data_IF_102401131147
#
_entry.id   IF_102401131147
#
_cell.length_a   1.000
_cell.length_b   1.000
_cell.length_c   1.000
_cell.angle_alpha   90.00
_cell.angle_beta   90.00
_cell.angle_gamma   90.00
#
_symmetry.space_group_name_H-M   'P 1'
#
loop_
_entity.id
_entity.type
_entity.pdbx_description
1 polymer ?
#
# COMPACT_ATOMS: atom_id res chain seq x y z
N UNK A 1 26.26 -52.19 -7.46
CA UNK A 1 24.71 -51.97 -7.46
C UNK A 1 24.76 -50.73 -8.42
N UNK A 2 24.33 -51.00 -9.43
CA UNK A 2 23.57 -50.32 -10.16
C UNK A 2 22.27 -49.96 -10.12
N UNK A 3 21.79 -48.90 -10.59
CA UNK A 3 20.55 -47.87 -10.44
C UNK A 3 20.39 -47.25 -9.20
N UNK A 4 21.46 -46.45 -8.40
CA UNK A 4 20.86 -45.48 -8.05
C UNK A 4 21.66 -43.95 -8.39
N UNK A 5 22.20 -44.11 -9.52
CA UNK A 5 22.78 -42.79 -10.37
C UNK A 5 21.86 -41.83 -10.61
N UNK A 6 20.36 -43.02 -10.95
CA UNK A 6 19.35 -41.95 -12.03
C UNK A 6 18.18 -41.80 -11.32
N UNK A 7 18.34 -42.12 -10.12
CA UNK A 7 17.41 -40.93 -9.17
C UNK A 7 17.00 -39.80 -9.50
N UNK A 8 16.51 -39.29 -10.29
CA UNK A 8 16.35 -37.61 -10.52
C UNK A 8 15.36 -37.32 -9.20
N UNK A 9 15.75 -36.91 -8.13
CA UNK A 9 14.54 -36.49 -6.95
C UNK A 9 13.72 -35.44 -8.05
N UNK A 10 12.53 -35.44 -8.32
CA UNK A 10 12.15 -34.63 -9.20
C UNK A 10 11.68 -32.92 -8.74
N UNK A 11 12.62 -32.42 -7.91
CA UNK A 11 12.54 -31.50 -7.32
C UNK A 11 13.76 -30.17 -7.77
N UNK A 12 13.20 -28.74 -8.36
CA UNK A 12 14.76 -28.47 -9.16
C UNK A 12 14.54 -27.44 -7.93
N UNK A 13 15.84 -27.22 -7.08
CA UNK A 13 16.06 -25.98 -5.86
C UNK A 13 16.80 -24.71 -6.71
N UNK A 14 17.25 -25.00 -7.62
CA UNK A 14 17.97 -23.72 -7.96
C UNK A 14 19.14 -23.47 -7.75
N UNK A 15 20.01 -24.26 -7.24
CA UNK A 15 20.90 -24.39 -6.68
C UNK A 15 22.22 -23.55 -7.42
N UNK A 16 22.37 -23.58 -8.61
CA UNK A 16 22.34 -22.61 -9.74
C UNK A 16 22.24 -21.46 -9.28
N UNK A 17 21.40 -20.71 -8.63
CA UNK A 17 21.10 -19.56 -8.82
C UNK A 17 20.57 -18.93 -7.29
N UNK A 18 21.74 -17.83 -7.14
CA UNK A 18 21.67 -17.71 -5.60
C UNK A 18 20.31 -16.24 -5.25
N UNK A 19 19.94 -16.32 -4.52
CA UNK A 19 18.75 -15.72 -3.83
C UNK A 19 19.44 -14.25 -4.11
N UNK A 20 18.46 -13.40 -3.97
CA UNK A 20 18.67 -11.92 -4.16
C UNK A 20 17.89 -11.15 -3.20
N UNK A 21 17.50 -10.20 -2.55
CA UNK A 21 17.08 -9.27 -1.79
C UNK A 21 16.49 -8.04 -2.98
N UNK A 22 15.25 -7.92 -2.82
CA UNK A 22 14.41 -6.84 -3.40
C UNK A 22 14.85 -5.79 -3.45
N UNK A 23 15.56 -4.59 -3.15
CA UNK A 23 15.32 -3.09 -2.64
C UNK A 23 14.35 -2.77 -2.65
N UNK A 24 14.08 -1.78 -1.27
CA UNK A 24 12.84 -0.92 -1.07
C UNK A 24 13.44 0.27 -1.11
N UNK A 25 12.75 1.05 -2.65
CA UNK A 25 13.42 2.07 -2.92
C UNK A 25 12.55 3.70 -2.12
N UNK A 26 11.60 3.18 -1.49
CA UNK A 26 11.55 4.60 -1.34
C UNK A 26 11.94 5.85 -0.18
N UNK A 27 12.23 7.10 -0.47
CA UNK A 27 13.54 7.71 -0.01
C UNK A 27 13.03 7.53 1.88
N UNK A 28 14.39 7.01 2.45
CA UNK A 28 14.33 7.04 3.94
C UNK A 28 13.55 5.98 4.78
N UNK A 29 13.24 5.09 4.18
CA UNK A 29 12.32 3.96 4.96
C UNK A 29 12.99 2.12 3.95
N UNK A 30 13.88 2.54 3.88
CA UNK A 30 15.06 1.04 3.56
C UNK A 30 15.17 0.28 4.49
N UNK A 31 15.00 0.84 5.73
CA UNK A 31 15.49 0.23 7.22
C UNK A 31 14.55 0.02 8.16
N UNK A 32 13.16 0.03 7.57
CA UNK A 32 11.97 -0.29 8.36
C UNK A 32 11.61 -1.75 8.15
N UNK A 33 11.17 -2.02 9.33
CA UNK A 33 10.04 -3.56 9.39
C UNK A 33 9.12 -3.94 8.41
N UNK A 34 8.78 -5.02 7.95
CA UNK A 34 8.12 -5.13 6.65
C UNK A 34 6.59 -4.61 7.01
N UNK A 35 6.39 -4.88 7.94
CA UNK A 35 4.76 -4.48 7.80
C UNK A 35 5.04 -2.89 8.08
N UNK A 36 5.77 -1.98 8.31
CA UNK A 36 5.90 -0.75 8.19
C UNK A 36 6.11 -0.42 6.34
N UNK A 37 6.77 -1.42 6.16
CA UNK A 37 7.45 -1.39 4.30
C UNK A 37 5.65 -1.31 3.68
N UNK A 38 5.05 -2.40 3.70
CA UNK A 38 4.02 -2.69 3.16
C UNK A 38 2.64 -1.61 3.94
N UNK A 39 2.84 -0.98 4.43
CA UNK A 39 1.59 0.44 4.67
C UNK A 39 1.83 1.52 4.02
N UNK A 40 3.17 1.56 3.94
CA UNK A 40 3.79 3.03 3.09
C UNK A 40 3.49 2.48 1.60
N UNK A 41 3.61 1.12 0.82
CA UNK A 41 3.60 0.75 -0.18
C UNK A 41 2.08 1.08 -0.90
N UNK A 42 0.67 1.02 -0.09
CA UNK A 42 -0.44 1.44 -0.18
C UNK A 42 -0.25 2.78 -0.20
N UNK A 43 0.04 3.80 0.11
CA UNK A 43 0.63 4.94 0.24
C UNK A 43 0.96 6.17 -1.00
N UNK A 44 2.41 5.02 -1.29
CA UNK A 44 2.74 5.72 -2.05
C UNK A 44 3.04 4.79 -3.18
N UNK A 45 2.08 4.62 -4.21
CA UNK A 45 2.97 3.47 -5.60
C UNK A 45 4.49 3.18 -5.79
N UNK A 46 4.22 1.77 -5.83
CA UNK A 46 6.06 1.22 -5.92
C UNK A 46 6.63 1.44 -7.02
N UNK A 47 6.04 1.67 -7.90
CA UNK A 47 6.27 2.14 -9.38
C UNK A 47 7.06 3.38 -9.69
N UNK A 48 5.92 4.35 -9.12
CA UNK A 48 6.16 5.84 -9.28
C UNK A 48 7.39 6.75 -7.82
N UNK A 49 7.09 6.26 -6.58
CA UNK A 49 7.08 6.63 -5.50
C UNK A 49 6.41 7.77 -4.86
N UNK A 50 5.40 7.91 -5.86
CA UNK A 50 4.42 9.21 -5.34
C UNK A 50 2.94 8.72 -4.99
N UNK A 51 2.44 9.45 -4.66
CA UNK A 51 0.98 9.63 -4.31
C UNK A 51 -0.09 10.57 -4.23
N UNK A 52 -1.20 10.29 -5.02
CA UNK A 52 -2.71 11.84 -4.94
C UNK A 52 -3.14 11.31 -3.69
N UNK A 53 -3.24 11.90 -2.71
CA UNK A 53 -3.87 12.05 -1.41
C UNK A 53 -5.42 12.97 -1.41
N UNK A 54 -6.12 12.63 -1.76
CA UNK A 54 -7.66 12.98 -1.10
C UNK A 54 -7.86 13.40 0.24
N UNK A 55 -8.07 14.67 1.32
CA UNK A 55 -8.02 14.98 2.51
C UNK A 55 -9.59 15.47 2.82
N UNK A 56 -9.94 15.60 3.28
CA UNK A 56 -11.37 15.83 4.01
C UNK A 56 -11.63 16.00 5.18
N UNK A 57 -10.80 15.61 6.12
CA UNK A 57 -10.62 16.49 7.54
C UNK A 57 -11.27 17.37 8.26
N UNK A 58 -11.03 18.49 7.26
CA UNK A 58 -11.42 20.28 7.24
C UNK A 58 -11.96 20.68 8.91
N UNK A 59 -13.38 19.37 8.37
CA UNK A 59 -14.15 19.83 9.83
C UNK A 59 -14.01 19.35 11.23
N UNK A 60 -13.13 18.72 11.01
CA UNK A 60 -12.68 18.38 12.99
C UNK A 60 -12.68 20.19 13.80
N UNK A 61 -12.12 20.93 13.04
CA UNK A 61 -11.98 22.51 13.84
C UNK A 61 -12.83 23.60 12.95
N UNK A 62 -13.54 22.93 11.88
CA UNK A 62 -14.11 24.15 10.87
C UNK A 62 -15.34 23.61 11.04
N UNK A 63 -15.97 22.93 11.69
CA UNK A 63 -17.76 22.39 11.23
C UNK A 63 -17.59 21.96 9.96
N UNK A 64 -18.98 21.99 9.34
CA UNK A 64 -19.16 21.93 8.12
C UNK A 64 -18.50 22.87 7.04
N UNK A 65 -17.27 23.00 6.54
CA UNK A 65 -16.32 23.92 5.73
C UNK A 65 -17.01 23.94 4.17
N UNK A 66 -16.88 24.80 3.39
CA UNK A 66 -17.55 24.72 2.32
C UNK A 66 -16.96 23.75 1.27
N UNK A 67 -18.10 23.24 0.58
CA UNK A 67 -17.73 21.75 0.24
C UNK A 67 -17.58 20.00 0.87
N UNK A 68 -17.84 20.62 2.22
CA UNK A 68 -17.84 18.97 2.89
C UNK A 68 -18.85 18.94 3.87
N UNK A 69 -19.84 19.97 3.30
CA UNK A 69 -21.13 19.64 4.06
C UNK A 69 -21.90 18.48 4.03
N UNK A 70 -21.90 17.31 2.40
CA UNK A 70 -22.24 15.85 2.38
C UNK A 70 -21.36 15.05 1.86
N UNK A 71 -20.02 14.87 2.56
CA UNK A 71 -19.00 14.04 2.25
C UNK A 71 -19.89 13.29 1.53
N UNK A 72 -21.06 12.18 2.20
CA UNK A 72 -21.98 11.21 1.52
C UNK A 72 -22.01 11.44 0.39
N UNK A 73 -22.31 12.87 -0.54
CA UNK A 73 -23.00 12.86 -1.34
C UNK A 73 -21.41 13.42 -2.13
N UNK A 74 -21.04 14.73 -2.08
CA UNK A 74 -20.24 15.55 -2.84
C UNK A 74 -18.08 14.87 -2.66
N UNK A 75 -18.48 14.23 -1.48
CA UNK A 75 -16.97 13.76 -2.11
C UNK A 75 -16.80 12.02 -2.14
N UNK A 76 -17.87 11.32 -2.23
CA UNK A 76 -17.91 9.88 -2.16
C UNK A 76 -17.61 9.44 -3.95
N UNK A 77 -18.22 10.06 -4.53
CA UNK A 77 -17.45 9.57 -6.18
C UNK A 77 -16.42 10.59 -6.53
N UNK A 78 -15.87 10.67 -5.72
CA UNK A 78 -14.21 11.04 -5.77
C UNK A 78 -13.12 10.23 -5.10
N UNK A 79 -13.76 8.84 -4.41
CA UNK A 79 -12.83 7.95 -3.71
C UNK A 79 -11.95 7.30 -4.69
N UNK A 80 -12.50 7.04 -5.69
CA UNK A 80 -12.04 5.87 -6.85
C UNK A 80 -11.19 6.54 -7.68
N UNK A 81 -10.91 7.77 -7.26
CA UNK A 81 -10.04 9.09 -8.18
C UNK A 81 -9.02 8.69 -7.43
N UNK A 82 -8.55 8.94 -6.39
CA UNK A 82 -7.73 9.20 -5.05
C UNK A 82 -6.64 7.70 -4.92
N UNK A 83 -5.73 7.87 -4.55
CA UNK A 83 -4.67 6.44 -4.45
C UNK A 83 -5.05 6.64 -2.61
N UNK A 84 -5.28 7.10 -1.90
CA UNK A 84 -5.49 7.08 -0.55
C UNK A 84 -6.36 8.38 0.28
N UNK A 85 -7.28 8.11 1.11
CA UNK A 85 -7.85 9.21 1.80
C UNK A 85 -7.51 9.52 3.20
N UNK A 86 -7.42 10.85 3.38
CA UNK A 86 -7.39 11.35 4.62
C UNK A 86 -8.41 11.94 5.33
N UNK A 87 -9.17 11.20 6.62
CA UNK A 87 -10.03 11.59 7.01
C UNK A 87 -9.96 11.34 8.62
N UNK A 88 -11.14 12.29 9.69
CA UNK A 88 -11.34 11.63 10.75
C UNK A 88 -11.88 10.31 11.04
N UNK A 89 -11.28 9.56 12.10
CA UNK A 89 -12.25 8.29 12.00
C UNK A 89 -13.52 8.47 12.59
N UNK A 90 -14.49 9.36 13.42
CA UNK A 90 -15.88 9.24 12.68
C UNK A 90 -16.00 9.64 11.42
N UNK A 91 -15.79 10.47 10.66
CA UNK A 91 -16.14 10.61 9.33
C UNK A 91 -16.03 8.86 8.42
N UNK A 92 -15.19 8.47 8.74
CA UNK A 92 -14.34 7.26 7.78
C UNK A 92 -15.29 6.44 8.49
N UNK A 93 -15.82 6.02 9.87
CA UNK A 93 -16.95 4.97 10.29
C UNK A 93 -18.50 5.21 9.33
N UNK A 94 -18.94 6.36 9.19
CA UNK A 94 -20.19 7.01 9.22
C UNK A 94 -20.20 7.12 8.07
N UNK A 95 -19.63 7.42 6.56
CA UNK A 95 -19.94 7.55 5.22
C UNK A 95 -19.21 7.45 4.35
N UNK A 96 -17.71 6.80 4.67
CA UNK A 96 -16.87 6.44 3.84
C UNK A 96 -17.03 4.88 4.14
#
# INVERSE_FOLDING_TARGET
MADLDDIKDGKDFRTDQPQQNIPFTLKGCGALDWGMQSRLSRIFNPKTGKTVMLAFDHGYFQGPTTGLERIDINIAPLFEHADVLMCMRGILRSVV
#
